data_IF_885741350198
#
_entry.id   IF_885741350198
#
_cell.length_a   1.000
_cell.length_b   1.000
_cell.length_c   1.000
_cell.angle_alpha   90.00
_cell.angle_beta   90.00
_cell.angle_gamma   90.00
#
_symmetry.space_group_name_H-M   'P 1'
#
loop_
_entity.id
_entity.type
_entity.pdbx_description
1 polymer ?
#
# COMPACT_ATOMS: atom_id res chain seq x y z
N UNK A 1 2.16 -39.66 29.47
CA UNK A 1 2.82 -38.31 29.36
C UNK A 1 3.51 -37.53 28.47
N UNK A 2 4.86 -38.87 28.14
CA UNK A 2 5.73 -38.19 27.40
C UNK A 2 4.96 -38.01 25.57
N UNK A 3 4.50 -38.88 25.50
CA UNK A 3 3.79 -38.64 24.13
C UNK A 3 2.39 -37.49 23.90
N UNK A 4 1.89 -37.28 24.31
CA UNK A 4 1.56 -35.80 25.20
C UNK A 4 1.74 -34.78 24.86
N UNK A 5 3.02 -34.53 25.66
CA UNK A 5 3.89 -33.41 25.55
C UNK A 5 4.53 -33.32 24.14
N UNK A 6 4.81 -34.12 23.60
CA UNK A 6 5.40 -34.21 22.39
C UNK A 6 4.17 -33.66 21.20
N UNK A 7 3.20 -33.85 21.62
CA UNK A 7 2.20 -33.83 20.27
C UNK A 7 1.77 -32.36 20.62
N UNK A 8 1.71 -31.60 21.87
CA UNK A 8 1.47 -30.21 22.21
C UNK A 8 2.67 -29.27 21.45
N UNK A 9 4.31 -29.98 21.68
CA UNK A 9 5.23 -29.19 21.04
C UNK A 9 4.86 -29.47 19.49
N UNK A 10 4.64 -30.15 19.42
CA UNK A 10 4.58 -30.27 17.75
C UNK A 10 3.75 -29.33 17.03
N UNK A 11 2.32 -29.24 17.71
CA UNK A 11 1.09 -28.56 17.23
C UNK A 11 1.78 -27.12 17.43
N UNK A 12 2.12 -26.83 18.51
CA UNK A 12 3.28 -25.18 18.82
C UNK A 12 4.08 -25.10 17.96
N UNK A 13 4.60 -25.65 17.12
CA UNK A 13 5.94 -25.77 16.33
C UNK A 13 5.23 -25.23 14.66
N UNK A 14 3.97 -26.44 14.90
CA UNK A 14 3.10 -26.48 13.44
C UNK A 14 2.79 -24.92 13.42
N UNK A 15 1.89 -24.35 14.87
CA UNK A 15 1.27 -23.21 14.84
C UNK A 15 2.13 -21.66 14.75
N UNK A 16 3.32 -22.27 14.91
CA UNK A 16 4.24 -21.15 14.58
C UNK A 16 4.97 -21.10 13.02
N UNK A 17 5.35 -21.70 12.66
CA UNK A 17 5.93 -21.75 11.49
C UNK A 17 4.36 -21.77 10.35
N UNK A 18 3.00 -22.27 10.65
CA UNK A 18 2.04 -21.52 9.71
C UNK A 18 1.93 -20.15 9.98
N UNK A 19 2.00 -19.56 11.07
CA UNK A 19 1.98 -17.60 11.22
C UNK A 19 3.23 -16.85 10.71
N UNK A 20 4.77 -17.70 10.23
CA UNK A 20 5.61 -17.13 9.41
C UNK A 20 5.40 -17.29 7.78
N UNK A 21 4.65 -18.75 7.53
CA UNK A 21 3.97 -19.01 6.40
C UNK A 21 3.20 -17.85 5.51
N UNK A 22 2.46 -17.99 6.37
CA UNK A 22 1.03 -17.75 6.04
C UNK A 22 0.93 -15.85 6.36
N UNK A 23 1.60 -15.26 7.10
CA UNK A 23 2.12 -13.74 6.97
C UNK A 23 2.97 -13.41 5.91
N UNK A 24 2.93 -13.96 4.59
CA UNK A 24 3.42 -13.37 3.20
C UNK A 24 2.93 -11.77 3.60
N UNK A 25 3.08 -10.83 4.24
CA UNK A 25 2.60 -9.63 4.24
C UNK A 25 2.66 -9.56 2.54
N UNK A 26 0.98 -9.30 2.62
CA UNK A 26 0.48 -8.72 0.71
C UNK A 26 1.62 -7.17 0.62
N UNK A 27 2.61 -7.47 -0.01
CA UNK A 27 3.67 -6.03 -0.34
C UNK A 27 2.26 -5.28 -0.25
N UNK A 28 2.54 -4.07 0.70
CA UNK A 28 1.20 -2.47 0.29
C UNK A 28 1.85 -1.94 -0.98
N UNK A 29 -0.04 -2.78 -1.71
CA UNK A 29 0.11 -2.31 -3.48
C UNK A 29 0.52 -0.84 -3.31
N UNK A 30 1.75 -0.87 -3.58
CA UNK A 30 2.27 1.19 -3.89
C UNK A 30 1.24 1.26 -4.71
N UNK A 31 0.18 2.37 -4.11
CA UNK A 31 -0.73 3.25 -5.22
C UNK A 31 0.25 4.19 -6.04
N UNK A 32 -0.22 4.04 -6.97
CA UNK A 32 0.63 4.61 -8.21
C UNK A 32 -0.34 5.87 -8.05
N UNK A 33 0.31 6.99 -7.50
CA UNK A 33 -0.27 8.58 -7.44
C UNK A 33 0.23 9.25 -8.28
N UNK A 34 -0.58 9.80 -9.29
CA UNK A 34 0.28 11.05 -10.00
C UNK A 34 0.39 12.30 -9.63
N UNK A 35 0.92 13.06 -9.55
CA UNK A 35 0.83 14.01 -9.42
C UNK A 35 0.15 15.25 -9.65
N UNK A 36 -0.51 15.14 -10.44
CA UNK A 36 -1.73 15.97 -11.24
C UNK A 36 -2.81 15.29 -9.97
N UNK A 37 -3.12 14.25 -9.08
CA UNK A 37 -4.41 14.33 -8.67
C UNK A 37 -3.64 15.20 -7.20
N UNK A 38 -2.78 15.57 -6.90
CA UNK A 38 -2.54 16.96 -5.95
C UNK A 38 -2.91 18.29 -5.65
N UNK A 39 -3.78 18.94 -6.63
CA UNK A 39 -4.08 19.56 -7.04
C UNK A 39 -3.06 20.50 -7.71
N UNK A 40 -3.52 21.95 -8.17
CA UNK A 40 -2.57 23.05 -8.87
C UNK A 40 -1.56 23.25 -8.04
N UNK A 41 -0.39 23.83 -8.90
CA UNK A 41 0.55 23.97 -8.32
C UNK A 41 0.73 25.99 -8.14
N UNK A 42 1.18 26.00 -7.08
CA UNK A 42 1.46 27.52 -6.65
C UNK A 42 2.34 28.38 -7.49
N UNK A 43 2.20 29.20 -7.48
CA UNK A 43 3.13 30.42 -8.06
C UNK A 43 4.18 31.02 -7.09
N UNK A 44 5.31 30.74 -7.11
CA UNK A 44 6.21 31.54 -6.36
C UNK A 44 6.55 33.49 -6.65
N UNK A 45 5.71 34.05 -5.55
CA UNK A 45 6.40 35.56 -5.95
C UNK A 45 7.59 35.90 -5.73
N UNK A 46 8.16 35.64 -5.70
CA UNK A 46 10.08 35.83 -5.49
C UNK A 46 10.20 37.28 -5.31
N UNK A 47 10.20 37.50 -3.99
CA UNK A 47 10.26 39.10 -3.41
C UNK A 47 12.10 39.62 -3.56
N UNK A 48 12.28 39.97 -4.50
CA UNK A 48 13.82 40.32 -4.76
C UNK A 48 14.64 41.42 -4.07
N UNK A 49 15.96 40.68 -3.79
CA UNK A 49 16.89 41.68 -2.78
C UNK A 49 16.55 43.07 -3.44
N UNK A 50 16.78 43.66 -1.67
CA UNK A 50 17.02 44.47 -1.40
C UNK A 50 17.67 44.96 0.01
N UNK A 51 18.94 45.56 0.29
CA UNK A 51 19.03 45.78 1.67
C UNK A 51 18.49 46.53 2.43
N UNK A 52 18.57 46.42 3.72
CA UNK A 52 18.07 47.27 4.94
C UNK A 52 18.49 46.43 6.34
N UNK A 53 19.66 46.29 6.77
CA UNK A 53 20.25 46.04 8.23
C UNK A 53 19.45 46.73 8.66
N UNK A 54 18.34 46.65 8.90
CA UNK A 54 17.58 47.55 10.41
C UNK A 54 17.37 46.71 11.63
N UNK A 55 17.80 46.59 12.61
CA UNK A 55 17.30 46.24 13.71
C UNK A 55 16.57 45.22 14.42
N UNK A 56 16.86 44.01 14.22
CA UNK A 56 15.91 43.01 15.22
C UNK A 56 16.22 43.70 16.48
N UNK A 57 15.09 44.16 17.31
CA UNK A 57 15.08 44.87 18.48
C UNK A 57 13.29 45.60 18.46
N UNK A 58 12.78 46.05 17.79
CA UNK A 58 11.57 46.77 17.83
C UNK A 58 10.45 46.29 17.61
N UNK A 59 10.38 44.86 17.29
CA UNK A 59 8.76 44.50 17.18
C UNK A 59 9.23 42.90 18.60
N UNK A 60 8.89 43.29 19.60
CA UNK A 60 8.29 42.57 20.66
C UNK A 60 7.37 43.15 20.83
N UNK A 61 6.94 43.99 20.77
CA UNK A 61 5.34 44.45 20.89
C UNK A 61 4.17 43.84 20.30
N UNK A 62 3.13 42.68 21.41
CA UNK A 62 2.06 42.09 20.66
C UNK A 62 1.93 41.59 19.62
N UNK A 63 2.66 40.03 19.96
CA UNK A 63 2.08 38.98 19.35
C UNK A 63 2.18 37.69 20.17
N UNK A 64 1.52 36.97 20.15
CA UNK A 64 1.21 35.51 21.43
C UNK A 64 1.96 34.49 20.58
N UNK A 65 2.61 33.86 21.73
CA UNK A 65 4.00 32.77 21.48
C UNK A 65 2.86 31.73 20.58
N UNK A 66 2.00 32.15 20.22
CA UNK A 66 0.93 31.43 19.25
C UNK A 66 1.96 31.60 17.79
N UNK A 67 2.16 32.72 17.39
CA UNK A 67 2.61 33.10 15.70
C UNK A 67 4.45 32.89 15.68
N UNK A 68 4.89 32.65 16.93
CA UNK A 68 6.01 32.19 16.23
C UNK A 68 6.34 30.69 16.13
N UNK A 69 5.61 29.89 16.55
CA UNK A 69 4.76 28.64 16.52
C UNK A 69 4.04 28.56 15.17
N UNK A 70 3.46 29.44 14.45
CA UNK A 70 2.84 29.94 13.26
C UNK A 70 3.92 29.91 12.09
N UNK A 71 5.64 30.41 12.19
CA UNK A 71 6.56 30.92 11.31
C UNK A 71 7.51 29.91 11.15
N UNK A 72 7.57 29.29 12.68
CA UNK A 72 8.70 28.17 12.50
C UNK A 72 7.69 26.57 13.25
N UNK A 73 7.57 25.77 12.09
CA UNK A 73 7.64 24.74 12.53
C UNK A 73 6.38 23.83 12.71
N UNK A 74 5.32 24.10 11.99
CA UNK A 74 4.46 22.49 11.72
C UNK A 74 4.82 22.05 10.69
N UNK A 75 6.05 21.11 11.13
CA UNK A 75 6.09 20.17 10.23
C UNK A 75 5.07 19.25 10.02
N UNK A 76 4.59 18.61 8.51
CA UNK A 76 3.38 17.64 8.96
C UNK A 76 4.01 16.23 8.01
N UNK A 77 3.29 15.21 8.32
CA UNK A 77 3.95 13.87 7.98
C UNK A 77 2.50 13.56 7.87
N UNK A 78 2.38 12.40 6.52
CA UNK A 78 1.44 11.63 6.44
C UNK A 78 1.69 10.30 6.10
N UNK A 79 1.46 9.24 6.73
CA UNK A 79 2.02 8.04 6.98
C UNK A 79 0.76 7.50 5.95
N UNK A 80 0.61 6.31 5.11
CA UNK A 80 0.02 5.56 4.60
C UNK A 80 0.99 5.14 2.55
N UNK A 81 -0.20 4.49 2.05
CA UNK A 81 -1.53 4.21 2.66
C UNK A 81 -1.89 2.59 3.44
N UNK A 82 -2.26 2.89 4.13
CA UNK A 82 -2.51 1.73 4.69
C UNK A 82 -3.88 0.71 4.10
N UNK A 83 -3.85 -0.47 4.19
CA UNK A 83 -4.93 -1.57 3.58
C UNK A 83 -6.19 -1.64 4.43
N UNK A 84 -5.84 -1.76 5.60
CA UNK A 84 -6.86 -1.61 7.17
C UNK A 84 -6.85 -0.53 7.48
N UNK A 85 -8.15 -0.67 8.30
CA UNK A 85 -8.22 0.49 8.84
C UNK A 85 -7.61 0.51 10.14
N UNK A 86 -7.94 -0.40 11.13
CA UNK A 86 -7.05 -0.73 12.26
C UNK A 86 -5.62 -0.87 12.61
N UNK A 87 -4.61 -0.40 11.19
CA UNK A 87 -3.62 -0.53 11.70
C UNK A 87 -3.17 1.05 11.35
N UNK A 88 -4.17 2.19 10.60
CA UNK A 88 -4.05 2.87 10.64
C UNK A 88 -4.28 3.63 12.04
N UNK A 89 -5.48 3.45 12.77
CA UNK A 89 -6.01 3.53 13.95
C UNK A 89 -4.98 3.36 15.03
N UNK A 90 -4.41 2.36 15.27
CA UNK A 90 -3.17 1.99 15.92
C UNK A 90 -1.69 3.04 15.79
N UNK A 91 -1.64 3.90 14.48
CA UNK A 91 -0.23 4.72 14.60
C UNK A 91 -1.18 6.23 14.81
N UNK A 92 -2.50 6.28 14.94
CA UNK A 92 -3.27 7.14 15.68
C UNK A 92 -2.72 7.05 16.72
N UNK A 93 -3.07 6.33 17.27
CA UNK A 93 -3.48 6.08 19.02
C UNK A 93 -1.67 6.27 19.67
N UNK A 94 -1.09 5.67 19.01
CA UNK A 94 0.52 5.63 18.92
C UNK A 94 1.07 7.32 19.39
N UNK A 95 0.81 7.80 18.65
CA UNK A 95 1.34 9.25 17.77
C UNK A 95 0.93 10.39 18.65
N UNK A 96 -0.60 9.97 18.87
CA UNK A 96 -1.46 10.88 20.00
C UNK A 96 -0.90 10.88 21.23
N UNK A 97 -0.74 9.73 21.30
CA UNK A 97 0.01 9.05 23.18
C UNK A 97 1.67 9.94 22.96
N UNK A 98 2.18 10.60 22.32
CA UNK A 98 3.42 11.32 22.45
C UNK A 98 2.85 12.40 22.27
N UNK A 99 1.99 12.61 22.49
CA UNK A 99 1.71 14.44 22.60
C UNK A 99 1.73 14.89 21.40
N UNK A 100 0.99 14.43 20.09
CA UNK A 100 0.88 14.53 18.08
C UNK A 100 -0.20 15.25 17.86
N UNK A 101 -0.54 15.44 17.34
CA UNK A 101 -1.69 16.15 16.58
C UNK A 101 -2.02 14.86 15.52
N UNK A 102 -3.05 14.01 15.23
CA UNK A 102 -3.26 12.80 14.65
C UNK A 102 -4.73 13.25 14.01
N UNK A 103 -4.94 13.14 12.41
CA UNK A 103 -6.09 12.54 11.73
C UNK A 103 -5.93 11.05 11.12
N UNK A 104 -7.45 10.78 10.51
CA UNK A 104 -6.99 9.77 10.06
C UNK A 104 -8.03 10.25 8.83
N UNK A 105 -7.25 10.27 7.61
CA UNK A 105 -8.07 10.34 6.49
C UNK A 105 -8.09 8.74 5.15
N UNK A 106 -9.53 8.65 4.95
CA UNK A 106 -9.64 7.61 3.99
C UNK A 106 -9.57 8.16 2.45
N UNK A 107 -9.13 7.25 1.66
CA UNK A 107 -9.43 7.69 0.30
C UNK A 107 -9.75 6.67 -0.99
N UNK A 108 -10.01 6.77 -1.74
CA UNK A 108 -11.21 5.11 -2.47
C UNK A 108 -9.77 5.27 -3.97
N UNK A 109 -8.93 4.41 -3.66
CA UNK A 109 -7.75 4.48 -5.02
C UNK A 109 -7.69 3.20 -5.53
N UNK A 110 -7.13 2.51 -6.61
CA UNK A 110 -6.89 1.57 -7.51
C UNK A 110 -5.80 1.11 -6.55
N UNK A 111 -5.44 0.16 -6.16
CA UNK A 111 -4.49 -0.75 -5.42
C UNK A 111 -4.10 -2.06 -6.29
N UNK A 112 -2.67 -2.01 -7.00
CA UNK A 112 -2.09 -3.41 -7.12
C UNK A 112 -2.23 -4.30 -6.23
N UNK A 113 -2.79 -5.30 -6.83
CA UNK A 113 -3.47 -6.52 -5.96
C UNK A 113 -2.39 -7.73 -6.71
N UNK A 114 -1.60 -7.60 -7.49
CA UNK A 114 -0.88 -8.76 -8.32
C UNK A 114 -1.00 -9.22 -9.78
N UNK A 115 -0.23 -9.80 -10.09
CA UNK A 115 -0.18 -10.75 -11.35
C UNK A 115 -1.30 -11.31 -11.85
N UNK A 116 -2.25 -11.04 -12.84
CA UNK A 116 -3.25 -12.16 -13.08
C UNK A 116 -2.87 -12.91 -14.17
N UNK A 117 -2.86 -14.11 -14.07
CA UNK A 117 -2.35 -15.53 -15.11
C UNK A 117 -3.72 -15.71 -15.57
N UNK A 118 -3.89 -16.01 -17.24
CA UNK A 118 -4.98 -16.08 -17.57
C UNK A 118 -4.59 -16.87 -18.90
N UNK A 119 -5.49 -17.98 -19.41
CA UNK A 119 -5.66 -19.17 -20.90
C UNK A 119 -6.03 -18.03 -21.41
N UNK A 120 -6.03 -17.41 -23.07
CA UNK A 120 -6.51 -16.76 -23.31
C UNK A 120 -6.66 -17.82 -24.75
N UNK A 121 -7.90 -17.41 -25.91
CA UNK A 121 -7.96 -18.39 -27.23
C UNK A 121 -8.48 -19.51 -26.78
N UNK A 122 -9.73 -19.42 -25.78
CA UNK A 122 -10.70 -20.13 -25.72
C UNK A 122 -11.97 -20.37 -26.54
N UNK A 123 -12.13 -21.19 -27.61
CA UNK A 123 -13.48 -21.48 -28.40
C UNK A 123 -14.41 -21.30 -28.10
N UNK A 124 -15.13 -22.17 -26.80
CA UNK A 124 -16.20 -22.17 -25.93
C UNK A 124 -16.07 -22.37 -24.87
N UNK A 125 -17.08 -22.01 -24.14
CA UNK A 125 -17.31 -22.24 -22.66
C UNK A 125 -16.88 -24.35 -22.50
N UNK A 126 -17.41 -24.92 -23.48
CA UNK A 126 -17.55 -26.21 -23.29
C UNK A 126 -15.67 -26.87 -23.64
N UNK A 127 -15.33 -25.99 -24.51
CA UNK A 127 -13.86 -26.51 -24.65
C UNK A 127 -13.00 -26.04 -23.10
N UNK A 128 -13.04 -24.56 -22.72
CA UNK A 128 -12.68 -24.04 -22.07
C UNK A 128 -12.53 -24.70 -19.96
N UNK A 129 -13.92 -25.68 -20.06
CA UNK A 129 -14.31 -26.66 -19.09
C UNK A 129 -13.12 -27.58 -19.21
N UNK A 130 -12.69 -28.74 -20.35
CA UNK A 130 -12.06 -29.39 -21.07
C UNK A 130 -10.59 -29.23 -20.70
N UNK A 131 -10.36 -27.67 -21.23
CA UNK A 131 -9.07 -26.97 -20.65
C UNK A 131 -8.80 -27.22 -19.62
N UNK A 132 -9.67 -26.84 -18.75
CA UNK A 132 -9.40 -26.71 -17.00
C UNK A 132 -9.10 -27.89 -16.54
N UNK A 133 -9.87 -29.26 -16.73
CA UNK A 133 -9.39 -30.49 -16.37
C UNK A 133 -8.24 -30.99 -16.92
N UNK A 134 -7.23 -30.28 -18.37
CA UNK A 134 -6.26 -30.73 -18.54
C UNK A 134 -5.45 -30.00 -17.88
N UNK A 135 -5.61 -28.57 -17.39
CA UNK A 135 -4.76 -28.24 -16.02
C UNK A 135 -4.93 -28.64 -14.69
N UNK A 136 -6.02 -29.06 -14.59
CA UNK A 136 -5.90 -29.23 -13.02
C UNK A 136 -5.32 -30.72 -12.75
N UNK A 137 -5.52 -31.64 -14.09
CA UNK A 137 -3.92 -32.55 -13.83
C UNK A 137 -2.59 -32.54 -13.83
N UNK A 138 -2.41 -31.17 -14.31
CA UNK A 138 -1.04 -30.99 -14.49
C UNK A 138 -0.70 -30.21 -12.75
N UNK A 139 -1.45 -30.11 -11.91
CA UNK A 139 -1.00 -30.12 -10.73
C UNK A 139 -1.53 -28.22 -10.73
N UNK A 140 -1.95 -27.65 -11.42
CA UNK A 140 -2.88 -26.47 -11.22
C UNK A 140 -4.61 -26.56 -10.92
N UNK A 141 -4.04 -25.86 -9.48
CA UNK A 141 -5.72 -26.13 -8.73
C UNK A 141 -6.45 -25.02 -9.24
N UNK A 142 -7.81 -24.63 -9.07
CA UNK A 142 -8.59 -23.43 -9.23
C UNK A 142 -8.61 -23.06 -10.63
N UNK A 143 -8.20 -23.75 -11.75
CA UNK A 143 -8.64 -22.65 -13.34
C UNK A 143 -10.14 -22.50 -13.27
N UNK A 144 -10.70 -21.50 -14.13
CA UNK A 144 -12.21 -21.66 -14.03
C UNK A 144 -11.86 -20.44 -15.41
N UNK A 145 -13.49 -20.99 -16.03
CA UNK A 145 -13.43 -20.77 -17.28
C UNK A 145 -14.38 -19.18 -16.96
N UNK A 146 -14.12 -18.05 -17.55
CA UNK A 146 -14.37 -16.43 -17.73
C UNK A 146 -15.16 -15.85 -18.91
N UNK A 147 -15.80 -15.01 -19.01
CA UNK A 147 -16.35 -14.95 -20.53
C UNK A 147 -17.29 -15.41 -20.55
N UNK A 148 -17.62 -14.85 -21.77
CA UNK A 148 -19.16 -15.41 -22.66
C UNK A 148 -19.36 -14.29 -23.87
N UNK A 149 -20.27 -15.47 -24.76
CA UNK A 149 -19.96 -15.35 -26.11
C UNK A 149 -19.84 -14.26 -26.64
N UNK A 150 -20.07 -12.96 -26.13
CA UNK A 150 -19.98 -11.73 -26.46
C UNK A 150 -18.78 -11.32 -26.49
N UNK A 151 -18.16 -10.94 -25.51
CA UNK A 151 -16.57 -10.63 -25.25
C UNK A 151 -15.80 -11.81 -25.22
N UNK A 152 -15.69 -13.06 -25.74
CA UNK A 152 -14.72 -14.62 -25.89
C UNK A 152 -14.71 -15.13 -24.54
N UNK A 153 -14.00 -16.21 -24.35
CA UNK A 153 -13.86 -16.89 -23.09
C UNK A 153 -12.09 -16.70 -23.02
N UNK A 154 -11.93 -17.07 -21.90
CA UNK A 154 -10.51 -17.35 -21.24
C UNK A 154 -10.38 -18.20 -19.68
N UNK A 155 -9.77 -18.52 -19.84
CA UNK A 155 -9.65 -19.13 -18.23
C UNK A 155 -8.44 -18.72 -17.36
N UNK A 156 -9.32 -17.94 -16.09
CA UNK A 156 -8.23 -17.55 -15.06
C UNK A 156 -7.59 -18.53 -14.32
N UNK A 157 -6.16 -18.67 -14.38
CA UNK A 157 -5.43 -19.60 -13.35
C UNK A 157 -5.10 -18.83 -12.12
N UNK A 158 -5.64 -17.37 -12.08
CA UNK A 158 -4.96 -16.84 -10.68
C UNK A 158 -4.75 -15.54 -10.99
N UNK A 159 -5.28 -14.84 -9.79
CA UNK A 159 -3.78 -13.41 -9.39
C UNK A 159 -2.92 -13.79 -8.62
N UNK A 160 -1.90 -13.52 -8.43
CA UNK A 160 -0.76 -13.72 -7.43
C UNK A 160 -0.14 -12.23 -7.45
N UNK A 161 0.51 -12.24 -5.84
CA UNK A 161 1.15 -10.73 -5.50
C UNK A 161 2.49 -11.15 -5.97
N UNK A 162 3.03 -12.43 -5.78
CA UNK A 162 4.64 -12.68 -5.99
C UNK A 162 4.59 -12.63 -7.81
N UNK A 163 5.56 -11.87 -8.12
CA UNK A 163 5.78 -12.21 -9.28
C UNK A 163 6.58 -13.44 -10.18
N UNK A 164 7.57 -13.60 -9.13
CA UNK A 164 7.72 -15.24 -9.25
C UNK A 164 7.40 -16.74 -9.27
N UNK A 165 6.14 -16.72 -8.67
CA UNK A 165 4.61 -17.90 -8.62
C UNK A 165 3.88 -17.10 -9.39
N UNK A 166 3.61 -15.99 -10.05
CA UNK A 166 2.73 -15.80 -11.60
C UNK A 166 4.21 -16.50 -12.91
N UNK A 167 5.01 -16.07 -12.92
CA UNK A 167 6.21 -16.40 -14.07
C UNK A 167 5.69 -18.17 -13.77
N UNK A 168 6.09 -18.94 -12.48
CA UNK A 168 6.10 -20.04 -12.41
C UNK A 168 4.62 -20.66 -12.98
N UNK A 169 3.54 -20.55 -12.67
CA UNK A 169 2.37 -20.79 -12.91
C UNK A 169 2.16 -20.35 -14.85
N UNK A 170 2.40 -19.48 -14.96
CA UNK A 170 2.45 -19.11 -16.71
C UNK A 170 3.46 -20.19 -17.03
N UNK A 171 4.53 -20.30 -17.06
CA UNK A 171 5.71 -21.35 -17.39
C UNK A 171 5.05 -22.59 -17.63
N UNK A 172 3.98 -22.99 -16.40
CA UNK A 172 3.49 -24.78 -16.33
C UNK A 172 2.43 -24.36 -16.99
N UNK A 173 1.99 -23.91 -17.02
CA UNK A 173 0.40 -23.68 -18.06
C UNK A 173 1.27 -23.40 -19.77
N UNK A 174 2.01 -22.64 -20.05
CA UNK A 174 2.98 -22.81 -21.47
C UNK A 174 3.55 -24.01 -21.38
N UNK A 175 4.04 -24.84 -20.91
CA UNK A 175 4.64 -26.22 -20.97
C UNK A 175 3.74 -27.02 -21.38
N UNK A 176 2.20 -26.97 -21.02
CA UNK A 176 1.10 -27.80 -21.14
C UNK A 176 0.71 -27.56 -22.40
N UNK A 177 0.67 -26.66 -23.55
CA UNK A 177 0.77 -26.00 -24.92
C UNK A 177 -0.53 -25.15 -24.67
N UNK A 178 -0.76 -24.38 -23.90
CA UNK A 178 -1.95 -23.49 -23.42
C UNK A 178 -1.16 -21.86 -23.93
N UNK A 179 -1.67 -21.08 -24.71
CA UNK A 179 -1.84 -19.45 -25.02
C UNK A 179 -1.61 -19.33 -23.63
N UNK A 180 -0.77 -18.37 -22.60
CA UNK A 180 -0.80 -17.73 -21.46
C UNK A 180 -1.03 -16.50 -21.54
N UNK A 181 -1.63 -15.06 -21.08
CA UNK A 181 -1.70 -14.12 -21.05
C UNK A 181 -1.04 -13.63 -19.33
N UNK A 182 0.07 -12.77 -18.74
CA UNK A 182 0.36 -12.23 -17.74
C UNK A 182 -0.10 -10.59 -17.60
N UNK A 183 -0.88 -9.77 -16.98
CA UNK A 183 -1.05 -8.54 -17.00
C UNK A 183 -1.59 -8.31 -15.31
N UNK A 184 -0.66 -7.11 -15.35
CA UNK A 184 -1.22 -6.10 -13.90
C UNK A 184 -2.31 -6.25 -14.08
N UNK A 185 -2.82 -6.71 -12.04
CA UNK A 185 -4.04 -6.31 -12.14
C UNK A 185 -4.46 -5.65 -10.72
N UNK A 186 -5.00 -4.87 -11.11
CA UNK A 186 -5.58 -3.34 -9.93
C UNK A 186 -7.09 -3.96 -9.46
N UNK A 187 -7.15 -3.05 -8.11
CA UNK A 187 -8.34 -3.43 -7.33
C UNK A 187 -8.73 -1.53 -7.39
N UNK A 188 -10.04 -1.46 -7.16
CA UNK A 188 -10.86 -0.31 -6.25
C UNK A 188 -10.46 -0.75 -4.86
N UNK A 189 -9.71 0.22 -3.90
CA UNK A 189 -10.03 0.06 -2.28
C UNK A 189 -9.86 1.09 -1.56
N UNK A 190 -10.11 1.31 -0.49
CA UNK A 190 -10.32 2.14 0.38
C UNK A 190 -9.00 2.27 1.21
N UNK A 191 -7.99 2.85 1.00
CA UNK A 191 -7.06 3.04 1.80
C UNK A 191 -6.66 3.92 2.70
N UNK A 192 -6.30 4.19 3.87
CA UNK A 192 -6.29 5.27 4.89
C UNK A 192 -4.37 5.33 5.42
N UNK A 193 -4.80 7.23 5.45
CA UNK A 193 -3.76 7.57 5.10
C UNK A 193 -3.93 8.34 6.63
N UNK A 194 -2.67 8.64 7.80
CA UNK A 194 -2.65 8.84 8.83
C UNK A 194 -1.91 10.43 9.02
N UNK A 195 -2.41 11.77 9.04
CA UNK A 195 -1.64 12.88 9.24
C UNK A 195 -1.52 13.42 10.49
N UNK A 196 -0.29 13.28 10.59
CA UNK A 196 0.30 13.87 12.11
C UNK A 196 0.92 15.51 11.80
N UNK A 197 0.88 15.96 12.72
CA UNK A 197 1.24 17.21 12.95
C UNK A 197 2.81 17.11 14.18
N UNK A 198 3.92 17.47 13.55
CA UNK A 198 5.23 17.26 14.29
C UNK A 198 5.38 18.75 15.50
N UNK A 199 5.47 18.59 16.47
CA UNK A 199 6.22 19.88 17.29
C UNK A 199 7.33 20.44 16.85
N UNK A 200 7.64 21.60 17.26
CA UNK A 200 8.85 22.21 16.63
C UNK A 200 10.02 21.50 17.20
N UNK A 201 10.79 21.57 16.05
CA UNK A 201 12.22 20.71 16.99
C UNK A 201 12.19 19.29 16.57
N UNK A 202 11.34 18.34 16.31
CA UNK A 202 10.93 16.76 16.35
C UNK A 202 11.21 16.82 14.97
N UNK A 203 11.86 15.81 14.38
CA UNK A 203 11.85 15.44 12.87
C UNK A 203 10.94 14.19 12.33
N UNK A 204 11.01 14.05 10.69
CA UNK A 204 10.17 13.00 10.63
C UNK A 204 10.85 11.39 11.15
N UNK A 205 12.53 11.93 11.38
CA UNK A 205 13.40 10.65 10.96
C UNK A 205 12.96 9.37 11.90
N UNK A 206 12.15 9.50 12.86
CA UNK A 206 11.92 7.65 13.81
C UNK A 206 10.54 7.77 12.86
N UNK A 207 9.93 8.26 11.99
CA UNK A 207 8.51 8.06 11.65
C UNK A 207 8.88 7.34 10.22
N UNK A 208 9.81 7.88 9.28
CA UNK A 208 10.86 7.36 8.06
C UNK A 208 11.17 5.40 8.87
N UNK A 209 11.77 5.92 9.57
CA UNK A 209 12.58 4.43 10.16
C UNK A 209 11.49 3.63 10.38
N UNK A 210 10.46 3.62 11.03
CA UNK A 210 9.80 2.43 11.12
C UNK A 210 8.94 1.95 9.71
N UNK A 211 8.39 3.10 9.36
CA UNK A 211 7.34 3.18 8.08
C UNK A 211 7.77 2.74 6.66
N UNK A 212 9.13 3.00 6.25
CA UNK A 212 10.11 2.86 5.29
C UNK A 212 9.46 4.27 4.29
N UNK A 213 10.58 4.79 3.68
CA UNK A 213 10.34 6.25 2.89
C UNK A 213 9.25 6.10 2.31
N UNK A 214 8.87 4.99 1.20
CA UNK A 214 7.45 4.72 -0.17
C UNK A 214 6.35 4.80 1.03
N UNK A 215 6.08 5.08 2.31
CA UNK A 215 5.47 4.41 2.53
C UNK A 215 4.56 6.41 3.89
N UNK A 216 6.04 7.27 3.95
CA UNK A 216 6.20 8.44 4.45
C UNK A 216 5.97 9.72 3.30
N UNK A 217 5.08 10.22 3.18
CA UNK A 217 5.03 11.87 2.54
C UNK A 217 5.41 12.73 3.79
N UNK A 218 6.54 13.78 3.08
CA UNK A 218 6.97 14.98 4.07
C UNK A 218 6.84 16.16 3.08
N UNK A 219 6.72 17.31 3.94
CA UNK A 219 7.05 18.48 3.45
C UNK A 219 5.64 18.74 2.89
N UNK A 220 5.66 19.04 1.37
CA UNK A 220 4.91 19.21 0.11
C UNK A 220 4.11 18.43 -0.12
N UNK A 221 4.47 17.30 0.17
CA UNK A 221 3.59 15.63 -0.30
C UNK A 221 2.70 15.59 1.32
N UNK A 222 2.92 15.92 2.38
CA UNK A 222 2.00 15.44 3.64
C UNK A 222 0.98 16.40 3.84
N UNK A 223 -0.18 16.02 4.07
CA UNK A 223 -1.39 16.86 4.81
C UNK A 223 -1.49 16.61 5.88
N UNK A 224 -1.61 18.44 6.50
CA UNK A 224 -1.48 17.96 8.08
C UNK A 224 -2.98 17.63 8.36
N UNK A 225 -3.12 17.33 9.66
CA UNK A 225 -4.10 17.18 10.52
C UNK A 225 -4.92 18.33 10.51
N UNK A 226 -6.38 18.37 10.52
CA UNK A 226 -7.01 19.52 10.89
C UNK A 226 -7.94 19.54 12.08
#
# INVERSE_FOLDING_TARGET
>A
MKNLLLLLILANVLYFMWGRYATQDPQPGVAVVSERDLGPPLEFLAAGDNEATTSVGAVLGSGDPSDLAAVVGRACVTIGPFSVRSDADTAVLEYAAAGMQTAVRSMRTEVFIGQSVQVTDVASRAAGREMVRVLERRGLDGPFVVGNDEIGYSIALGIFSDAANAERVELQARSAGFVVETTPMTRNQDVFFVDVGLPPGRGAGAIVERYGEDRVALRDAATCPR
#
